data_IF_441448492921
#
_entry.id   IF_441448492921
#
_cell.length_a   1.000
_cell.length_b   1.000
_cell.length_c   1.000
_cell.angle_alpha   90.00
_cell.angle_beta   90.00
_cell.angle_gamma   90.00
#
_symmetry.space_group_name_H-M   'P 1'
#
loop_
_entity.id
_entity.type
_entity.pdbx_description
1 polymer ?
#
# COMPACT_ATOMS: atom_id res chain seq x y z
N UNK A 1 -32.67 -19.01 36.72
CA UNK A 1 -32.64 -20.48 36.29
C UNK A 1 -32.19 -20.44 35.07
N UNK A 2 -30.88 -21.88 35.37
CA UNK A 2 -30.23 -22.24 34.38
C UNK A 2 -30.64 -23.45 33.71
N UNK A 3 -30.31 -23.81 32.17
CA UNK A 3 -30.22 -24.72 31.80
C UNK A 3 -29.30 -24.94 30.88
N UNK A 4 -28.09 -25.14 30.77
CA UNK A 4 -26.99 -25.65 29.60
C UNK A 4 -27.69 -26.96 29.03
N UNK A 5 -27.04 -27.16 27.80
CA UNK A 5 -27.11 -28.52 27.31
C UNK A 5 -26.16 -28.45 26.29
N UNK A 6 -24.52 -28.86 26.64
CA UNK A 6 -24.56 -30.29 25.84
C UNK A 6 -24.09 -30.79 24.64
N UNK A 7 -22.33 -30.91 24.30
CA UNK A 7 -21.71 -31.41 24.69
C UNK A 7 -21.95 -32.79 23.78
N UNK A 8 -21.27 -33.06 22.40
CA UNK A 8 -20.81 -34.12 22.09
C UNK A 8 -20.14 -34.63 20.90
N UNK A 9 -18.79 -34.36 20.97
CA UNK A 9 -17.62 -35.16 20.85
C UNK A 9 -17.57 -35.71 19.42
N UNK A 10 -16.41 -35.70 18.95
CA UNK A 10 -15.13 -36.42 18.43
C UNK A 10 -15.70 -37.34 17.43
N UNK A 11 -15.11 -37.18 16.12
CA UNK A 11 -14.08 -38.37 15.27
C UNK A 11 -12.86 -37.40 14.44
N UNK A 12 -11.82 -37.40 14.56
CA UNK A 12 -11.09 -37.37 13.92
C UNK A 12 -10.77 -39.05 12.84
N UNK A 13 -10.41 -38.86 11.35
CA UNK A 13 -9.44 -39.04 11.08
C UNK A 13 -8.71 -38.39 9.52
N UNK A 14 -7.35 -37.66 9.63
CA UNK A 14 -6.02 -38.22 9.36
C UNK A 14 -6.50 -38.65 7.94
N UNK A 15 -5.44 -37.52 6.84
CA UNK A 15 -5.46 -37.84 5.20
C UNK A 15 -4.23 -36.80 4.78
N UNK A 16 -3.01 -37.61 5.45
CA UNK A 16 -1.91 -37.21 4.57
C UNK A 16 -1.76 -37.87 3.22
N UNK A 17 -2.00 -37.03 2.10
CA UNK A 17 -1.47 -37.68 0.89
C UNK A 17 -0.31 -36.59 0.38
N UNK A 18 0.78 -36.84 1.15
CA UNK A 18 1.73 -36.76 -0.12
C UNK A 18 1.91 -37.90 -1.22
N UNK A 19 1.66 -37.77 -2.81
CA UNK A 19 2.78 -38.27 -3.45
C UNK A 19 2.58 -37.44 -4.81
N UNK A 20 3.69 -36.59 -5.44
CA UNK A 20 3.61 -37.08 -7.21
C UNK A 20 2.81 -36.27 -8.08
N UNK A 21 3.07 -35.27 -8.55
CA UNK A 21 2.33 -34.99 -10.13
C UNK A 21 3.91 -34.71 -10.20
N UNK A 22 4.32 -35.49 -11.06
CA UNK A 22 5.79 -35.41 -11.93
C UNK A 22 5.22 -35.33 -13.24
N UNK A 23 5.55 -33.84 -13.84
CA UNK A 23 5.33 -33.52 -15.51
C UNK A 23 6.43 -33.39 -16.19
N UNK A 24 7.99 -33.74 -16.45
CA UNK A 24 8.93 -33.12 -16.75
C UNK A 24 9.67 -33.78 -18.27
N UNK A 25 8.85 -33.15 -19.55
CA UNK A 25 9.06 -33.67 -20.37
C UNK A 25 11.15 -33.99 -20.68
N UNK A 26 11.23 -34.71 -21.92
CA UNK A 26 12.93 -34.90 -21.86
C UNK A 26 13.20 -34.06 -22.42
N UNK A 27 14.29 -33.49 -22.69
CA UNK A 27 15.58 -33.26 -23.37
C UNK A 27 17.00 -33.81 -23.71
N UNK A 28 16.67 -34.66 -24.35
CA UNK A 28 17.88 -35.77 -24.49
C UNK A 28 19.10 -35.37 -24.59
N UNK A 29 20.25 -36.05 -23.74
CA UNK A 29 21.49 -36.12 -24.47
C UNK A 29 22.48 -37.36 -24.33
N UNK A 30 22.77 -37.64 -25.25
CA UNK A 30 23.65 -38.76 -25.05
C UNK A 30 25.05 -39.08 -23.80
N UNK A 31 24.86 -40.43 -23.55
CA UNK A 31 26.59 -40.80 -23.09
C UNK A 31 27.83 -40.49 -22.76
N UNK A 32 28.58 -40.13 -22.05
CA UNK A 32 29.81 -41.29 -21.63
C UNK A 32 30.30 -40.98 -20.32
N UNK A 33 30.77 -41.93 -20.05
CA UNK A 33 31.11 -42.70 -18.52
C UNK A 33 32.77 -42.38 -18.04
N UNK A 34 32.93 -42.03 -16.99
CA UNK A 34 33.90 -41.42 -16.47
C UNK A 34 33.97 -41.15 -14.84
N UNK A 35 33.94 -42.07 -14.02
CA UNK A 35 34.22 -41.87 -12.65
C UNK A 35 35.45 -41.26 -11.80
N UNK A 36 34.80 -40.07 -11.00
CA UNK A 36 35.46 -39.93 -10.07
C UNK A 36 35.40 -38.32 -9.08
N UNK A 37 34.90 -38.15 -8.15
CA UNK A 37 34.44 -37.79 -7.28
C UNK A 37 35.61 -36.65 -6.61
N UNK A 38 35.54 -35.43 -6.33
CA UNK A 38 34.57 -34.96 -5.51
C UNK A 38 33.51 -33.60 -5.18
N UNK A 39 32.85 -33.12 -4.17
CA UNK A 39 32.21 -32.22 -4.47
C UNK A 39 32.64 -30.84 -3.56
N UNK A 40 32.14 -29.96 -3.72
CA UNK A 40 30.79 -29.05 -3.59
C UNK A 40 30.50 -28.15 -4.57
N UNK A 41 29.12 -27.72 -3.83
CA UNK A 41 28.45 -26.53 -4.59
C UNK A 41 28.82 -25.68 -5.49
N UNK A 42 27.82 -25.82 -6.68
CA UNK A 42 27.17 -24.84 -7.59
C UNK A 42 25.62 -24.70 -7.49
N UNK A 43 24.69 -24.56 -6.61
CA UNK A 43 23.23 -24.19 -6.81
C UNK A 43 23.20 -23.01 -7.22
N UNK A 44 22.78 -23.08 -8.63
CA UNK A 44 22.40 -22.24 -9.53
C UNK A 44 20.92 -21.67 -8.83
N UNK A 45 21.73 -20.31 -8.13
CA UNK A 45 20.88 -19.74 -7.64
C UNK A 45 19.51 -18.89 -9.08
N UNK A 46 18.84 -19.61 -9.01
CA UNK A 46 17.74 -19.14 -10.16
C UNK A 46 17.26 -17.55 -9.61
N UNK A 47 17.65 -17.22 -10.14
CA UNK A 47 17.29 -15.28 -10.11
C UNK A 47 16.10 -15.40 -10.29
N UNK A 48 15.55 -15.07 -8.93
CA UNK A 48 14.77 -14.24 -8.65
C UNK A 48 14.42 -12.72 -9.00
N UNK A 49 13.35 -12.31 -9.90
CA UNK A 49 13.12 -11.02 -10.28
C UNK A 49 13.95 -9.90 -9.43
N UNK A 50 14.72 -9.34 -9.58
CA UNK A 50 15.32 -7.97 -8.90
C UNK A 50 14.11 -6.95 -8.80
N UNK A 51 12.83 -7.25 -8.33
CA UNK A 51 11.74 -6.44 -8.38
C UNK A 51 11.59 -5.49 -6.65
N UNK A 52 12.69 -6.35 -5.89
CA UNK A 52 12.22 -6.06 -4.15
C UNK A 52 12.92 -4.82 -3.95
N UNK A 53 14.48 -4.64 -4.51
CA UNK A 53 15.26 -3.69 -4.33
C UNK A 53 14.61 -2.01 -4.65
N UNK A 54 14.48 -1.92 -6.16
CA UNK A 54 13.64 -0.97 -6.95
C UNK A 54 12.27 -0.73 -6.12
N UNK A 55 11.45 -0.99 -5.46
CA UNK A 55 10.26 -0.70 -4.73
C UNK A 55 10.37 -0.14 -3.41
N UNK A 56 11.64 -0.24 -2.93
CA UNK A 56 12.13 0.15 -1.71
C UNK A 56 12.44 1.54 -1.77
N UNK A 57 13.32 1.76 -3.19
CA UNK A 57 13.37 3.17 -3.36
C UNK A 57 12.38 4.08 -3.92
N UNK A 58 11.13 3.58 -4.83
CA UNK A 58 10.38 4.11 -4.78
C UNK A 58 9.08 4.29 -3.77
N UNK A 59 9.07 5.30 -3.25
CA UNK A 59 8.07 5.38 -2.51
C UNK A 59 6.78 4.88 -2.51
N UNK A 60 6.11 4.99 -1.31
CA UNK A 60 4.57 4.57 -0.74
C UNK A 60 4.11 5.06 -2.19
N UNK A 61 3.18 4.22 -3.44
CA UNK A 61 2.45 4.49 -4.08
C UNK A 61 1.14 5.66 -3.60
N UNK A 62 0.55 7.13 -4.15
CA UNK A 62 -0.32 8.09 -4.22
C UNK A 62 -1.17 7.82 -5.08
N UNK A 63 -2.26 7.88 -4.87
CA UNK A 63 -3.11 7.76 -5.67
C UNK A 63 -4.59 8.81 -4.95
N UNK A 64 -5.44 9.20 -5.76
CA UNK A 64 -6.21 10.28 -5.33
C UNK A 64 -7.85 9.81 -6.82
N UNK A 65 -8.42 8.84 -5.35
CA UNK A 65 -9.90 8.39 -6.64
C UNK A 65 -11.25 9.11 -6.25
N UNK A 66 -11.89 9.11 -6.98
CA UNK A 66 -13.38 9.26 -7.09
C UNK A 66 -13.96 8.74 -5.82
N UNK A 67 -14.93 9.12 -4.88
CA UNK A 67 -15.36 8.36 -4.42
C UNK A 67 -16.73 9.19 -3.60
N UNK A 68 -17.67 7.77 -3.14
CA UNK A 68 -19.07 8.58 -2.92
C UNK A 68 -19.55 7.90 -2.23
N UNK A 69 -20.62 8.30 -1.01
CA UNK A 69 -21.51 7.36 -0.20
C UNK A 69 -22.27 6.50 -0.96
N UNK A 70 -22.98 6.88 -2.58
CA UNK A 70 -23.75 6.17 -3.22
C UNK A 70 -22.85 4.85 -3.84
N UNK A 71 -23.90 3.87 -4.12
CA UNK A 71 -22.94 2.82 -5.17
C UNK A 71 -23.60 2.97 -6.31
N UNK A 72 -22.16 3.21 -6.75
CA UNK A 72 -22.43 3.00 -8.44
C UNK A 72 -21.99 1.91 -9.15
N UNK A 73 -21.82 1.61 -10.03
CA UNK A 73 -21.69 0.39 -11.07
C UNK A 73 -20.51 0.82 -11.06
N UNK A 74 -20.13 -0.43 -10.58
CA UNK A 74 -17.98 -0.78 -11.05
C UNK A 74 -17.41 0.18 -10.08
N UNK A 75 -17.72 0.33 -9.12
CA UNK A 75 -17.24 1.10 -7.93
C UNK A 75 -17.03 0.06 -7.42
N UNK A 76 -16.12 0.19 -5.91
CA UNK A 76 -15.63 -1.14 -4.98
C UNK A 76 -16.17 0.29 -3.73
N UNK A 77 -17.16 -0.56 -3.12
CA UNK A 77 -17.09 -0.89 -1.40
C UNK A 77 -16.31 -0.80 -0.92
N UNK A 78 -15.70 0.28 0.22
CA UNK A 78 -14.44 0.36 0.99
C UNK A 78 -15.13 0.28 2.94
N UNK A 79 -15.25 -0.26 3.80
CA UNK A 79 -15.66 0.16 4.88
C UNK A 79 -14.61 1.27 5.74
N UNK A 80 -15.50 2.36 6.12
CA UNK A 80 -14.60 3.65 6.87
C UNK A 80 -15.21 3.13 8.17
N UNK A 81 -14.78 4.07 9.19
CA UNK A 81 -15.47 4.72 10.29
C UNK A 81 -17.05 4.97 10.45
N UNK A 82 -16.90 5.53 9.45
CA UNK A 82 -18.23 7.15 8.94
C UNK A 82 -19.08 5.80 8.11
N UNK A 83 -18.73 4.48 7.73
CA UNK A 83 -19.72 3.96 7.18
C UNK A 83 -19.14 3.42 5.79
N UNK A 84 -19.87 3.15 4.86
CA UNK A 84 -19.40 2.34 3.64
C UNK A 84 -19.10 3.47 2.24
N UNK A 85 -18.09 4.09 1.73
CA UNK A 85 -17.94 4.44 0.85
C UNK A 85 -17.58 3.25 -0.18
N UNK A 86 -17.85 3.58 -1.38
CA UNK A 86 -17.60 3.87 -2.97
C UNK A 86 -16.69 4.57 -3.59
N UNK A 87 -15.61 3.71 -3.99
CA UNK A 87 -14.11 4.19 -4.78
C UNK A 87 -14.88 3.61 -6.61
N UNK A 88 -14.36 4.43 -6.94
CA UNK A 88 -13.52 4.82 -8.35
C UNK A 88 -12.75 4.22 -8.60
N UNK A 89 -12.79 2.94 -8.79
CA UNK A 89 -11.04 1.90 -9.32
C UNK A 89 -9.95 2.98 -10.23
N UNK A 90 -10.68 4.04 -11.05
CA UNK A 90 -10.08 4.62 -11.83
C UNK A 90 -9.00 5.89 -10.80
N UNK A 91 -7.99 6.20 -10.68
CA UNK A 91 -7.33 6.97 -9.98
C UNK A 91 -7.40 8.25 -11.18
N UNK A 92 -7.81 9.57 -10.22
CA UNK A 92 -7.68 10.85 -10.92
C UNK A 92 -6.54 11.62 -10.83
N UNK A 93 -5.95 10.83 -10.14
CA UNK A 93 -4.62 11.38 -9.65
C UNK A 93 -3.08 10.56 -9.29
N UNK A 94 -2.34 10.45 -9.68
CA UNK A 94 -1.29 9.78 -9.43
C UNK A 94 -0.06 10.11 -8.81
N UNK A 95 1.12 9.04 -8.95
CA UNK A 95 1.90 9.84 -8.31
C UNK A 95 3.24 10.95 -9.71
N UNK A 96 2.83 10.42 -10.83
CA UNK A 96 3.36 11.25 -12.12
C UNK A 96 2.98 12.56 -12.28
N UNK A 97 1.46 12.54 -11.80
CA UNK A 97 0.74 13.78 -11.33
C UNK A 97 0.92 15.13 -10.88
N UNK A 98 2.07 14.52 -9.79
CA UNK A 98 2.63 15.55 -8.54
C UNK A 98 3.53 16.27 -8.97
N UNK A 99 4.34 17.29 -8.77
CA UNK A 99 5.42 17.76 -8.27
C UNK A 99 5.58 18.24 -6.85
N UNK A 100 5.00 18.03 -5.96
CA UNK A 100 5.34 18.18 -4.60
C UNK A 100 4.30 17.66 -3.49
N UNK A 101 5.09 17.30 -2.40
CA UNK A 101 4.74 16.44 -1.42
C UNK A 101 4.99 17.02 -0.01
N UNK A 102 3.79 17.91 0.38
CA UNK A 102 4.74 18.30 2.01
C UNK A 102 3.80 18.13 3.26
N UNK A 103 3.79 17.53 4.35
CA UNK A 103 3.59 17.44 5.55
C UNK A 103 3.20 18.72 6.58
N UNK A 104 1.97 19.29 6.79
CA UNK A 104 2.13 20.02 7.55
C UNK A 104 0.56 19.88 8.75
N UNK A 105 0.50 20.89 9.77
CA UNK A 105 -0.46 21.18 10.99
C UNK A 105 -1.44 21.96 10.73
N UNK A 106 -2.46 21.80 11.03
CA UNK A 106 -3.59 22.78 11.02
C UNK A 106 -3.58 23.40 12.17
N UNK A 107 -3.71 24.90 12.15
CA UNK A 107 -4.37 25.53 13.59
C UNK A 107 -4.96 24.98 14.83
N UNK A 108 -5.88 23.79 14.38
CA UNK A 108 -6.32 23.16 15.21
C UNK A 108 -5.65 21.94 15.89
N UNK A 109 -4.18 21.42 15.55
CA UNK A 109 -2.97 20.21 15.69
C UNK A 109 -3.50 18.73 14.68
N UNK A 110 -4.32 19.15 13.56
CA UNK A 110 -5.00 18.18 12.96
C UNK A 110 -3.71 18.47 11.66
N UNK A 111 -3.23 17.23 11.40
CA UNK A 111 -2.44 16.65 10.27
C UNK A 111 -2.95 16.70 9.01
N UNK A 112 -2.31 17.48 8.12
CA UNK A 112 -2.81 17.93 6.93
C UNK A 112 -1.39 17.42 6.14
N UNK A 113 -1.76 16.75 4.78
CA UNK A 113 -1.06 16.36 3.60
C UNK A 113 -1.40 17.52 2.64
N UNK A 114 -0.58 18.43 1.71
CA UNK A 114 -0.17 18.98 0.92
C UNK A 114 0.01 18.11 -0.47
N UNK A 115 -0.74 18.51 -1.39
CA UNK A 115 -0.15 17.59 -2.73
C UNK A 115 0.11 18.49 -3.38
N UNK A 116 1.25 19.18 -4.29
CA UNK A 116 1.34 19.84 -5.33
C UNK A 116 1.25 18.97 -6.84
N UNK A 117 0.18 19.65 -7.31
CA UNK A 117 -0.49 19.20 -8.69
C UNK A 117 0.45 19.84 -10.08
N UNK A 118 0.62 18.80 -11.18
CA UNK A 118 1.10 19.62 -11.71
C UNK A 118 0.27 20.06 -12.64
N UNK A 119 0.42 20.98 -13.81
CA UNK A 119 -0.46 21.73 -14.67
C UNK A 119 -1.73 20.26 -15.43
N UNK A 120 -0.91 19.36 -15.58
CA UNK A 120 -1.44 18.20 -16.12
C UNK A 120 -2.61 17.68 -14.97
N UNK A 121 -2.52 17.52 -13.38
CA UNK A 121 -2.93 16.87 -12.99
C UNK A 121 -4.22 17.83 -12.23
N UNK A 122 -3.60 19.25 -12.35
CA UNK A 122 -4.51 20.27 -12.90
C UNK A 122 -5.79 20.08 -13.22
N UNK A 123 -5.75 20.18 -14.15
CA UNK A 123 -6.58 20.16 -15.21
C UNK A 123 -7.72 19.00 -15.06
N UNK A 124 -6.41 17.65 -14.76
CA UNK A 124 -7.31 16.31 -14.55
C UNK A 124 -8.28 16.34 -13.30
N UNK A 125 -8.11 17.09 -12.29
CA UNK A 125 -8.85 17.14 -11.42
C UNK A 125 -10.05 18.33 -11.48
N UNK A 126 -9.89 18.92 -12.61
CA UNK A 126 -10.62 20.31 -12.55
C UNK A 126 -11.81 19.77 -13.35
N UNK A 127 -11.62 18.73 -14.65
CA UNK A 127 -12.46 18.01 -15.27
C UNK A 127 -13.29 17.16 -14.95
N UNK A 128 -12.70 16.74 -14.26
CA UNK A 128 -13.49 15.12 -13.53
C UNK A 128 -14.10 15.78 -12.15
N UNK A 129 -14.10 17.19 -11.78
CA UNK A 129 -14.78 17.83 -10.47
C UNK A 129 -15.73 18.33 -10.75
N UNK A 130 -15.62 19.16 -11.78
CA UNK A 130 -16.51 19.46 -12.79
C UNK A 130 -17.57 18.90 -13.29
N UNK A 131 -17.49 17.78 -13.90
CA UNK A 131 -18.16 16.69 -14.32
C UNK A 131 -18.99 16.15 -13.05
N UNK A 132 -18.31 15.71 -12.15
CA UNK A 132 -19.23 15.26 -10.91
C UNK A 132 -18.90 16.13 -9.58
N UNK A 133 -20.40 17.12 -9.45
CA UNK A 133 -20.07 17.87 -8.30
C UNK A 133 -20.49 17.19 -7.06
N UNK A 134 -20.76 17.56 -6.15
CA UNK A 134 -20.97 16.84 -4.59
C UNK A 134 -20.31 15.83 -4.24
N UNK A 135 -19.24 15.03 -4.89
CA UNK A 135 -18.84 14.19 -4.38
C UNK A 135 -17.69 14.11 -3.91
N UNK A 136 -16.90 13.11 -3.63
CA UNK A 136 -16.03 12.97 -2.77
C UNK A 136 -14.12 12.74 -3.21
N UNK A 137 -13.39 13.02 -2.72
CA UNK A 137 -11.65 12.75 -3.28
C UNK A 137 -11.78 11.94 -2.17
N UNK A 138 -11.22 10.65 -2.52
CA UNK A 138 -10.09 9.61 -1.69
C UNK A 138 -9.06 9.46 -1.79
N UNK A 139 -7.78 10.09 -0.95
CA UNK A 139 -6.90 9.76 -0.71
C UNK A 139 -6.10 8.74 -0.30
N UNK A 140 -5.78 7.55 -1.24
CA UNK A 140 -4.78 6.51 -0.32
C UNK A 140 -3.39 6.37 -0.79
N UNK A 141 -2.44 6.02 0.16
CA UNK A 141 -1.20 6.28 0.13
C UNK A 141 -1.11 4.54 0.33
N UNK A 142 -0.63 4.15 -0.03
CA UNK A 142 0.11 2.86 -0.12
C UNK A 142 -1.16 1.86 -0.57
N UNK A 143 -2.04 1.42 0.26
CA UNK A 143 -3.24 0.95 0.58
C UNK A 143 -4.41 1.26 1.85
N UNK A 144 -3.69 2.52 1.84
CA UNK A 144 -4.61 2.54 3.37
C UNK A 144 -4.99 4.14 2.77
N UNK A 145 -6.92 4.45 2.68
CA UNK A 145 -7.27 5.39 2.16
C UNK A 145 -6.78 6.30 3.82
N UNK A 146 -6.64 7.37 3.67
CA UNK A 146 -5.87 8.32 4.50
C UNK A 146 -6.78 9.22 4.33
N UNK A 147 -8.10 9.74 4.00
CA UNK A 147 -8.69 10.88 3.71
C UNK A 147 -9.93 10.61 2.77
N UNK A 148 -11.06 11.78 2.96
CA UNK A 148 -12.34 11.20 1.92
C UNK A 148 -12.71 12.72 2.07
N UNK A 149 -12.50 13.75 1.74
CA UNK A 149 -13.17 14.91 1.69
C UNK A 149 -14.32 15.41 1.10
N UNK A 150 -15.28 15.66 1.35
CA UNK A 150 -16.48 16.41 -0.14
C UNK A 150 -16.00 17.33 -0.82
N UNK A 151 -16.22 17.64 -2.07
CA UNK A 151 -16.56 18.62 -2.76
C UNK A 151 -17.83 18.97 -3.35
N UNK A 152 -18.04 20.43 -3.39
CA UNK A 152 -19.43 21.03 -3.91
C UNK A 152 -19.30 21.52 -5.30
N UNK A 153 -18.01 21.67 -5.47
CA UNK A 153 -17.82 22.68 -6.86
C UNK A 153 -15.96 22.01 -7.59
N UNK A 154 -16.03 22.31 -8.70
CA UNK A 154 -15.05 22.51 -9.73
C UNK A 154 -13.49 22.64 -8.44
N UNK A 155 -12.76 21.74 -8.66
CA UNK A 155 -11.65 22.12 -7.48
C UNK A 155 -10.46 22.36 -8.57
N UNK A 156 -10.08 23.45 -8.70
CA UNK A 156 -9.28 24.32 -9.68
C UNK A 156 -8.16 24.50 -8.99
N UNK A 157 -7.52 24.42 -7.64
CA UNK A 157 -6.40 24.49 -6.95
C UNK A 157 -5.27 23.88 -7.28
N UNK A 158 -4.18 24.83 -7.21
CA UNK A 158 -2.73 23.82 -7.67
C UNK A 158 -2.18 23.04 -6.86
N UNK A 159 -2.92 23.14 -5.54
CA UNK A 159 -2.49 22.02 -4.23
C UNK A 159 -3.82 20.81 -3.95
N UNK A 160 -3.84 20.19 -3.23
CA UNK A 160 -4.86 19.50 -3.09
C UNK A 160 -4.36 19.48 -1.37
N UNK A 161 -4.94 19.67 -0.48
CA UNK A 161 -4.95 19.85 0.84
C UNK A 161 -5.85 18.65 1.76
N UNK A 162 -5.04 17.21 2.21
CA UNK A 162 -6.17 16.71 2.87
C UNK A 162 -5.82 16.39 4.53
N UNK A 163 -6.93 16.69 5.18
CA UNK A 163 -6.62 16.17 6.69
C UNK A 163 -6.79 14.66 7.08
N UNK A 164 -5.49 14.29 7.25
CA UNK A 164 -5.36 12.83 7.74
C UNK A 164 -5.03 12.88 9.00
N UNK A 165 -5.73 13.32 10.32
CA UNK A 165 -5.70 13.17 11.49
C UNK A 165 -5.10 13.95 12.30
N UNK A 166 -3.31 13.16 12.64
CA UNK A 166 -2.43 13.58 13.56
C UNK A 166 -1.40 14.21 12.53
N UNK A 167 -0.63 15.10 12.69
CA UNK A 167 0.53 15.78 12.52
C UNK A 167 1.91 14.27 12.09
N UNK A 168 1.86 13.40 13.18
CA UNK A 168 2.68 12.25 12.99
C UNK A 168 2.01 11.46 11.93
N UNK A 169 0.81 11.62 11.34
CA UNK A 169 0.42 10.58 9.98
C UNK A 169 0.71 11.39 9.26
N UNK A 170 0.34 12.79 8.89
CA UNK A 170 1.22 13.53 7.54
C UNK A 170 2.71 13.87 7.55
N UNK A 171 3.21 13.84 8.27
CA UNK A 171 4.74 13.47 8.03
C UNK A 171 5.18 11.78 7.60
N UNK A 172 4.32 10.87 8.43
CA UNK A 172 4.44 9.23 7.97
C UNK A 172 4.03 9.21 6.68
N UNK A 173 3.46 9.56 5.84
CA UNK A 173 2.84 9.85 4.96
C UNK A 173 3.47 10.43 3.68
N UNK A 174 3.97 11.78 4.12
CA UNK A 174 5.01 12.67 3.12
C UNK A 174 6.35 11.65 2.93
N UNK A 175 6.63 11.37 4.03
CA UNK A 175 7.88 10.61 3.95
C UNK A 175 8.12 9.34 3.35
N UNK A 176 6.63 8.82 3.26
CA UNK A 176 6.34 6.95 2.96
C UNK A 176 6.41 7.45 1.63
N UNK A 177 5.63 8.23 1.16
CA UNK A 177 5.47 9.20 -0.25
C UNK A 177 6.83 9.13 -1.10
N UNK A 178 7.86 10.10 -0.22
CA UNK A 178 8.77 10.47 -1.00
C UNK A 178 10.30 9.56 -0.87
N UNK A 179 9.79 8.32 -0.39
CA UNK A 179 10.85 6.89 -0.35
C UNK A 179 11.82 7.01 0.66
N UNK A 180 11.52 8.01 1.62
CA UNK A 180 12.74 7.97 3.00
C UNK A 180 11.97 7.35 3.75
N UNK A 181 13.07 5.65 3.92
CA UNK A 181 12.76 5.00 5.24
C UNK A 181 12.55 5.58 6.27
N UNK A 182 12.09 5.11 7.23
CA UNK A 182 11.98 5.78 8.49
C UNK A 182 13.13 5.08 8.89
N UNK A 183 13.25 6.62 9.46
CA UNK A 183 14.74 6.20 10.13
C UNK A 183 14.71 5.42 11.80
N UNK A 184 15.88 3.94 11.51
CA UNK A 184 15.25 3.75 13.06
C UNK A 184 15.82 5.01 14.22
N UNK A 185 14.88 4.09 15.14
CA UNK A 185 14.56 5.28 15.95
C UNK A 185 16.03 4.65 17.03
N UNK A 186 17.12 5.62 16.74
CA UNK A 186 18.29 5.33 17.57
C UNK A 186 18.21 5.90 18.57
N UNK A 187 17.68 4.33 19.27
CA UNK A 187 18.23 4.53 20.49
C UNK A 187 19.62 4.44 21.20
N UNK A 188 19.79 5.98 21.19
CA UNK A 188 20.91 6.35 21.87
C UNK A 188 21.25 6.29 22.98
N UNK A 189 21.68 5.05 23.41
CA UNK A 189 22.26 4.00 24.60
C UNK A 189 23.62 4.84 24.89
N UNK A 190 23.31 6.09 25.68
CA UNK A 190 24.75 6.81 25.79
C UNK A 190 25.28 5.28 26.26
N UNK A 191 25.90 4.80 25.50
CA UNK A 191 27.45 3.74 26.50
C UNK A 191 28.06 4.65 27.49
N UNK A 192 27.88 4.82 28.35
CA UNK A 192 28.57 5.51 29.71
C UNK A 192 29.64 4.73 29.65
N UNK A 193 31.04 5.76 29.67
CA UNK A 193 32.55 5.45 30.04
C UNK A 193 32.68 5.33 31.10
N UNK A 194 33.01 4.29 31.62
CA UNK A 194 33.50 4.32 32.39
C UNK A 194 35.48 3.54 32.06
N UNK A 195 36.31 4.83 33.27
CA UNK A 195 37.84 5.00 32.92
C UNK A 195 38.64 6.09 32.89
N UNK A 196 38.77 6.95 33.81
CA UNK A 196 39.90 6.01 35.17
C UNK A 196 40.18 7.12 35.88
#
# INVERSE_FOLDING_TARGET
MKTVHQLGRFLLPLGLLALAACQTVPVGQSQQQGAAAPAPQGATEQSKPAETVQATRQGAPVAVFLADTENHAGWRAVQIQAGTIYLNPQPIITRDDLDDVRAGTSAQGEGLLALGLTELGKKKVEDITGANPNMRLALVVGRTMMAAPGYTTAVSTDQLVFGVGTEANATAAARAIAGVPPEPATSGASTATPGN
#
